data_IF_980234205930
#
_entry.id   IF_980234205930
#
_cell.length_a   1.000
_cell.length_b   1.000
_cell.length_c   1.000
_cell.angle_alpha   90.00
_cell.angle_beta   90.00
_cell.angle_gamma   90.00
#
_symmetry.space_group_name_H-M   'P 1'
#
loop_
_entity.id
_entity.type
_entity.pdbx_description
1 polymer ?
#
# COMPACT_ATOMS: atom_id res chain seq x y z
N UNK A 1 -17.80 5.66 10.46
CA UNK A 1 -16.94 4.78 8.46
C UNK A 1 -18.58 5.16 8.08
N UNK A 2 -18.01 6.58 7.07
CA UNK A 2 -18.76 5.86 5.42
C UNK A 2 -17.53 5.37 4.26
N UNK A 3 -18.17 4.39 3.27
CA UNK A 3 -18.27 3.90 2.30
C UNK A 3 -17.94 5.03 1.29
N UNK A 4 -16.98 5.59 0.68
CA UNK A 4 -17.48 6.32 -0.12
C UNK A 4 -15.85 6.13 -1.57
N UNK A 5 -16.87 5.55 -2.40
CA UNK A 5 -15.60 4.79 -3.87
C UNK A 5 -15.60 6.54 -4.70
N UNK A 6 -14.77 6.85 -4.54
CA UNK A 6 -14.34 7.97 -5.86
C UNK A 6 -13.21 7.63 -6.32
N UNK A 7 -13.77 7.17 -7.77
CA UNK A 7 -12.88 7.16 -8.73
C UNK A 7 -12.30 7.99 -9.06
N UNK A 8 -10.93 8.21 -8.36
CA UNK A 8 -9.56 8.82 -8.76
C UNK A 8 -9.19 8.40 -9.67
N UNK A 9 -8.03 8.98 -10.95
CA UNK A 9 -7.38 8.41 -11.80
C UNK A 9 -6.34 8.04 -11.23
N UNK A 10 -5.74 6.60 -10.63
CA UNK A 10 -4.75 5.93 -10.35
C UNK A 10 -3.20 6.81 -11.12
N UNK A 11 -2.47 7.42 -10.42
CA UNK A 11 -1.15 7.69 -10.47
C UNK A 11 -0.03 7.30 -10.52
N UNK A 12 0.27 6.36 -9.38
CA UNK A 12 1.33 6.08 -8.40
C UNK A 12 0.74 4.61 -7.78
N UNK A 13 1.37 3.47 -7.36
CA UNK A 13 1.71 2.75 -6.95
C UNK A 13 2.82 2.44 -6.10
N UNK A 14 2.96 2.60 -4.85
CA UNK A 14 4.13 2.42 -4.16
C UNK A 14 3.98 1.28 -3.05
N UNK A 15 5.05 0.52 -3.40
CA UNK A 15 5.16 -1.25 -2.76
C UNK A 15 5.55 -1.17 -1.92
N UNK A 16 5.20 -1.99 -0.55
CA UNK A 16 6.33 -2.34 0.70
C UNK A 16 6.22 -3.78 -0.12
N UNK A 17 7.15 -4.40 -0.47
CA UNK A 17 6.90 -5.78 -0.53
C UNK A 17 8.17 -6.90 1.00
N UNK A 18 7.76 -7.44 1.17
CA UNK A 18 8.41 -8.53 2.43
C UNK A 18 9.64 -8.87 1.89
N UNK A 19 10.23 -9.18 2.56
CA UNK A 19 12.31 -9.39 2.90
C UNK A 19 12.14 -11.24 2.46
N UNK A 20 13.23 -11.38 2.56
CA UNK A 20 13.72 -12.76 2.69
C UNK A 20 13.62 -12.68 4.20
N UNK A 21 12.88 -13.97 4.92
CA UNK A 21 13.01 -14.17 6.26
C UNK A 21 13.54 -15.47 6.63
N UNK A 22 15.09 -16.18 7.07
CA UNK A 22 15.01 -17.28 6.83
C UNK A 22 15.30 -18.00 5.61
N UNK A 23 14.90 -19.10 5.67
CA UNK A 23 14.69 -19.80 4.03
C UNK A 23 13.44 -20.01 3.05
N UNK A 24 12.59 -18.50 3.84
CA UNK A 24 11.27 -18.07 3.16
C UNK A 24 11.70 -17.05 2.10
N UNK A 25 11.37 -16.95 0.76
CA UNK A 25 11.70 -15.83 -0.19
C UNK A 25 10.55 -14.63 -0.11
N UNK A 26 10.82 -13.46 0.05
CA UNK A 26 10.01 -12.04 0.28
C UNK A 26 9.45 -11.98 -0.89
N UNK A 27 8.58 -11.56 -0.89
CA UNK A 27 7.69 -10.65 -2.14
C UNK A 27 8.79 -9.98 -2.79
N UNK A 28 9.80 -9.77 -2.21
CA UNK A 28 10.95 -8.41 -3.21
C UNK A 28 10.83 -8.89 -4.69
N UNK A 29 11.23 -10.34 -4.68
CA UNK A 29 11.80 -11.33 -5.82
C UNK A 29 10.59 -11.20 -6.95
N UNK A 30 9.53 -10.73 -6.76
CA UNK A 30 8.00 -10.42 -7.74
C UNK A 30 7.81 -8.93 -7.93
N UNK A 31 8.50 -8.10 -7.24
CA UNK A 31 7.44 -6.92 -8.07
C UNK A 31 7.53 -7.08 -9.39
N UNK A 32 8.19 -7.08 -10.23
CA UNK A 32 8.28 -6.98 -11.96
C UNK A 32 6.98 -8.11 -12.34
N UNK A 33 6.91 -9.43 -11.76
CA UNK A 33 5.32 -9.98 -11.99
C UNK A 33 4.78 -9.52 -11.43
N UNK A 34 4.07 -8.59 -10.45
CA UNK A 34 2.93 -7.84 -9.41
C UNK A 34 2.91 -6.69 -10.45
N UNK A 35 3.88 -5.42 -10.91
CA UNK A 35 3.33 -4.71 -11.88
C UNK A 35 3.35 -5.21 -13.22
N UNK A 36 3.23 -6.64 -13.59
CA UNK A 36 2.86 -6.91 -14.95
C UNK A 36 1.59 -7.43 -15.12
N UNK A 37 0.93 -8.40 -13.72
CA UNK A 37 -0.15 -8.56 -13.18
C UNK A 37 -1.08 -7.37 -13.31
N UNK A 38 -0.75 -6.27 -12.48
CA UNK A 38 -1.71 -5.26 -11.94
C UNK A 38 -2.14 -4.65 -13.32
N UNK A 39 -0.66 -4.53 -13.76
CA UNK A 39 -1.00 -3.34 -15.45
C UNK A 39 -2.15 -4.72 -16.54
N UNK A 40 -1.79 -5.91 -16.55
CA UNK A 40 -3.13 -6.73 -17.20
C UNK A 40 -4.24 -7.06 -16.62
N UNK A 41 -4.16 -6.95 -15.30
CA UNK A 41 -5.89 -7.27 -15.18
C UNK A 41 -6.64 -6.33 -14.36
N UNK A 42 -5.81 -4.57 -14.06
CA UNK A 42 -6.81 -3.83 -13.68
C UNK A 42 -6.86 -2.54 -14.60
N UNK A 43 -6.06 -3.37 -16.10
CA UNK A 43 -6.65 -2.44 -17.25
C UNK A 43 -5.33 -0.86 -16.50
N UNK A 44 -4.44 -0.63 -15.68
CA UNK A 44 -3.64 0.62 -15.52
C UNK A 44 -3.33 1.44 -17.04
N UNK A 45 -3.36 2.35 -17.04
CA UNK A 45 -2.54 3.00 -17.98
C UNK A 45 -1.00 2.58 -17.60
N UNK A 46 -0.24 2.84 -18.92
CA UNK A 46 1.14 2.79 -18.93
C UNK A 46 2.01 3.54 -18.37
N UNK A 47 1.38 4.80 -17.51
CA UNK A 47 2.05 6.22 -17.02
C UNK A 47 2.00 5.75 -15.35
N UNK A 48 0.87 5.06 -14.97
CA UNK A 48 0.92 4.48 -13.60
C UNK A 48 2.31 4.08 -13.43
N UNK A 49 2.60 4.62 -12.31
CA UNK A 49 4.40 4.01 -12.30
C UNK A 49 4.42 3.27 -10.79
N UNK A 50 4.20 2.03 -10.69
CA UNK A 50 4.54 0.80 -9.99
C UNK A 50 5.93 0.15 -9.55
N UNK A 51 6.09 0.72 -8.82
CA UNK A 51 7.65 0.32 -7.81
C UNK A 51 7.74 0.31 -6.39
N UNK A 52 8.61 -0.49 -5.78
CA UNK A 52 8.85 -0.17 -4.01
C UNK A 52 9.05 1.40 -4.29
N UNK A 53 8.71 1.61 -2.90
CA UNK A 53 9.50 2.90 -1.81
C UNK A 53 10.74 2.61 -1.87
N UNK A 54 11.04 4.24 -1.81
CA UNK A 54 13.15 4.10 -2.06
C UNK A 54 13.60 3.44 -1.14
N UNK A 55 14.51 2.52 -1.11
CA UNK A 55 15.51 1.61 -0.23
C UNK A 55 14.46 0.54 0.12
N UNK A 56 13.99 0.28 -0.26
CA UNK A 56 12.87 -1.19 0.14
C UNK A 56 12.37 -2.16 -0.98
N UNK A 57 13.87 -2.37 -1.97
CA UNK A 57 13.51 -2.67 -3.11
C UNK A 57 14.20 -4.57 -2.61
N UNK A 58 14.63 -4.32 -1.11
CA UNK A 58 14.56 -5.89 -1.02
C UNK A 58 13.49 -6.31 0.33
N UNK A 59 12.99 -5.69 0.25
CA UNK A 59 11.41 -5.21 1.53
C UNK A 59 11.74 -5.35 2.54
N UNK A 60 11.11 -5.73 3.82
CA UNK A 60 11.04 -5.63 4.97
C UNK A 60 10.21 -6.53 5.53
N UNK A 61 10.97 -6.98 6.98
CA UNK A 61 10.22 -8.39 7.76
C UNK A 61 8.85 -7.75 8.21
N UNK A 62 7.77 -8.64 8.10
CA UNK A 62 6.49 -8.10 8.12
C UNK A 62 5.91 -8.56 9.06
N UNK A 63 6.89 -9.09 9.80
CA UNK A 63 6.34 -9.63 11.49
C UNK A 63 7.30 -7.96 12.32
N UNK A 64 8.02 -7.65 11.76
CA UNK A 64 8.76 -6.07 12.11
C UNK A 64 7.91 -5.02 12.26
N UNK A 65 6.75 -5.00 12.94
CA UNK A 65 6.22 -3.23 13.42
C UNK A 65 7.14 -2.02 13.27
N UNK A 66 8.27 -2.23 13.46
CA UNK A 66 8.81 -1.41 13.56
C UNK A 66 9.55 -0.87 12.03
N UNK A 67 9.66 -1.91 11.47
CA UNK A 67 10.77 -1.51 10.00
C UNK A 67 8.83 -1.35 9.27
N UNK A 68 7.70 -2.25 9.53
CA UNK A 68 6.93 -1.59 8.47
C UNK A 68 6.43 -0.19 9.02
N UNK A 69 6.53 0.49 9.90
CA UNK A 69 6.16 1.90 10.72
C UNK A 69 7.12 2.74 9.95
N UNK A 70 8.51 2.22 9.34
CA UNK A 70 9.53 3.39 8.84
C UNK A 70 8.85 3.19 7.31
N UNK A 71 8.63 1.89 6.69
CA UNK A 71 8.48 1.89 5.46
C UNK A 71 7.39 2.93 4.72
N UNK A 72 6.09 2.56 5.82
CA UNK A 72 5.50 3.54 5.43
C UNK A 72 5.56 5.03 5.62
N UNK A 73 6.20 5.24 6.90
CA UNK A 73 6.44 6.38 6.61
C UNK A 73 7.31 6.97 5.11
N UNK A 74 8.52 6.31 5.20
CA UNK A 74 9.39 6.17 3.82
C UNK A 74 8.46 6.55 2.20
N UNK A 75 7.72 5.71 2.76
CA UNK A 75 6.58 5.91 1.44
C UNK A 75 5.85 6.86 1.55
N UNK A 76 5.46 7.46 2.45
CA UNK A 76 4.35 8.35 2.50
C UNK A 76 5.42 9.71 1.99
N UNK A 77 6.53 10.05 2.86
CA UNK A 77 7.38 11.14 2.62
C UNK A 77 7.88 10.92 1.08
N UNK A 78 8.05 10.21 0.28
CA UNK A 78 8.48 9.89 -1.45
C UNK A 78 7.06 10.17 -2.06
N UNK A 79 5.41 9.78 -1.73
CA UNK A 79 4.43 10.47 -2.31
C UNK A 79 4.78 12.14 -2.10
N UNK A 80 4.93 12.36 -0.66
CA UNK A 80 4.32 13.83 -0.79
C UNK A 80 5.65 14.97 -1.51
N UNK A 81 7.09 14.04 -1.46
CA UNK A 81 7.65 14.48 -2.47
C UNK A 81 7.86 14.82 -3.88
N UNK A 82 6.85 14.21 -3.97
CA UNK A 82 6.11 13.49 -5.92
C UNK A 82 5.00 14.48 -5.99
N UNK A 83 4.25 15.19 -4.89
CA UNK A 83 3.21 16.66 -4.84
C UNK A 83 1.72 16.04 -4.08
N UNK A 84 1.88 14.81 -3.88
CA UNK A 84 0.52 14.03 -3.38
C UNK A 84 0.22 14.46 -2.11
N UNK A 85 -1.05 15.22 -1.95
CA UNK A 85 -1.35 15.18 -0.69
C UNK A 85 -1.67 14.18 0.09
N UNK A 86 -1.80 14.45 1.91
CA UNK A 86 -2.62 13.22 2.07
C UNK A 86 -3.51 12.44 2.00
N UNK A 87 -4.64 12.64 1.83
CA UNK A 87 -6.28 12.99 1.08
C UNK A 87 -5.76 12.36 -0.36
N UNK A 88 -4.81 12.22 -1.12
CA UNK A 88 -4.63 11.28 -2.21
C UNK A 88 -3.53 10.44 -2.26
N UNK A 89 -3.12 9.84 -1.06
CA UNK A 89 -2.91 8.69 -0.74
C UNK A 89 -3.76 7.92 0.11
N UNK A 90 -4.47 6.33 -0.71
CA UNK A 90 -4.44 5.08 -0.11
C UNK A 90 -3.63 4.01 0.49
N UNK A 91 -3.90 3.91 1.71
CA UNK A 91 -3.24 2.25 2.08
C UNK A 91 -3.98 1.19 2.17
N UNK A 92 -3.53 0.22 1.50
CA UNK A 92 -3.71 -0.89 0.87
C UNK A 92 -3.50 -1.84 1.96
N UNK A 93 -4.28 -2.70 2.56
CA UNK A 93 -4.47 -3.19 3.77
C UNK A 93 -4.73 -5.12 3.63
N UNK A 94 -5.21 -5.23 2.28
CA UNK A 94 -5.61 -6.44 1.87
C UNK A 94 -4.79 -7.47 2.03
N UNK A 95 -3.19 -7.20 1.74
CA UNK A 95 -2.12 -7.85 1.40
C UNK A 95 -1.31 -7.88 2.17
N UNK A 96 -0.97 -9.24 2.66
CA UNK A 96 0.61 -9.35 3.82
C UNK A 96 -0.02 -10.31 4.64
N UNK A 97 0.99 -10.37 6.04
CA UNK A 97 0.57 -10.98 7.41
C UNK A 97 -0.29 -10.07 8.02
N UNK A 98 -1.01 -10.36 9.18
CA UNK A 98 -2.09 -9.54 9.78
C UNK A 98 -1.18 -8.11 10.66
N UNK A 99 0.04 -8.20 10.69
CA UNK A 99 0.69 -6.88 10.99
C UNK A 99 0.64 -5.85 10.23
N UNK A 100 0.68 -6.14 8.99
CA UNK A 100 0.59 -5.61 7.91
C UNK A 100 -0.35 -4.42 8.31
N UNK A 101 -1.18 -4.91 8.18
CA UNK A 101 -3.04 -4.52 8.19
C UNK A 101 -3.27 -3.50 9.87
N UNK A 102 -2.44 -4.27 10.44
CA UNK A 102 -2.09 -3.53 11.78
C UNK A 102 -2.08 -2.14 11.81
N UNK A 103 -0.56 -2.25 11.59
CA UNK A 103 -0.14 -1.09 11.40
C UNK A 103 0.06 0.25 9.97
N UNK A 104 -0.75 -0.50 8.67
CA UNK A 104 -1.40 0.33 7.89
C UNK A 104 -2.30 0.90 8.60
N UNK A 105 -3.41 0.30 8.92
CA UNK A 105 -4.83 0.60 9.70
C UNK A 105 -4.29 2.26 10.53
N UNK A 106 -3.21 1.92 11.71
CA UNK A 106 -2.96 2.58 12.50
C UNK A 106 -2.13 4.03 11.93
N UNK A 107 -1.66 3.83 10.51
CA UNK A 107 -1.24 5.22 9.70
C UNK A 107 -2.94 5.30 9.41
N UNK A 108 -3.58 5.01 8.73
CA UNK A 108 -4.67 5.77 7.98
C UNK A 108 -5.53 6.20 9.01
N UNK A 109 -5.74 5.85 9.88
CA UNK A 109 -5.86 6.85 11.76
C UNK A 109 -5.77 8.15 11.51
N UNK A 110 -4.66 8.52 10.73
CA UNK A 110 -4.06 10.03 11.00
C UNK A 110 -4.92 10.67 10.09
N UNK A 111 -5.11 11.99 10.12
CA UNK A 111 -6.04 12.96 9.93
C UNK A 111 -5.96 13.23 8.15
N UNK A 112 -7.03 12.73 7.68
CA UNK A 112 -6.88 12.95 6.15
C UNK A 112 -5.96 11.76 5.61
N UNK A 113 -6.34 10.84 6.33
CA UNK A 113 -5.48 9.66 5.02
C UNK A 113 -6.74 8.19 5.20
N UNK A 114 -6.53 7.39 3.97
CA UNK A 114 -7.92 6.59 3.90
C UNK A 114 -7.01 5.30 4.30
N UNK A 115 -7.45 4.29 4.13
CA UNK A 115 -7.38 3.15 4.02
C UNK A 115 -8.35 2.48 2.85
N UNK A 116 -7.21 1.10 1.97
CA UNK A 116 -8.43 -0.10 1.23
C UNK A 116 -8.55 -1.06 1.76
N UNK A 117 -9.26 -1.45 1.38
CA UNK A 117 -9.31 -3.25 1.76
C UNK A 117 -10.03 -3.61 0.21
N UNK A 118 -9.58 -4.62 -0.03
CA UNK A 118 -10.47 -5.94 -1.10
C UNK A 118 -11.02 -6.74 -0.11
N UNK A 119 -12.30 -7.18 -0.24
CA UNK A 119 -13.14 -7.95 0.57
C UNK A 119 -12.82 -9.23 -0.43
N UNK A 120 -12.39 -10.19 0.36
CA UNK A 120 -11.76 -11.53 0.21
C UNK A 120 -12.75 -12.64 -0.21
N UNK A 121 -14.21 -11.90 0.19
CA UNK A 121 -15.90 -12.73 -0.43
C UNK A 121 -16.54 -12.24 -1.30
N UNK A 122 -16.47 -10.74 -1.82
CA UNK A 122 -17.32 -10.09 -2.78
C UNK A 122 -16.13 -9.44 -4.13
N UNK A 123 -14.53 -9.42 -3.95
CA UNK A 123 -14.15 -8.52 -4.64
C UNK A 123 -14.01 -7.34 -4.45
N UNK A 124 -15.13 -6.88 -3.75
CA UNK A 124 -15.15 -5.23 -3.59
C UNK A 124 -14.31 -4.46 -3.06
N UNK A 125 -14.21 -3.28 -3.53
CA UNK A 125 -13.08 -2.30 -2.67
C UNK A 125 -13.82 -1.54 -2.03
N UNK A 126 -13.24 -1.68 -0.22
CA UNK A 126 -13.71 -1.13 0.61
C UNK A 126 -12.82 0.33 1.49
N UNK A 127 -13.09 1.28 0.97
CA UNK A 127 -12.42 2.51 1.23
C UNK A 127 -12.85 3.28 2.78
N UNK A 128 -11.94 3.38 3.67
CA UNK A 128 -12.65 3.57 4.83
C UNK A 128 -11.61 5.08 4.59
N UNK A 129 -12.68 6.49 5.19
CA UNK A 129 -12.23 7.70 5.61
C UNK A 129 -12.41 7.74 7.44
N UNK A 130 -11.72 7.66 8.20
CA UNK A 130 -11.69 7.75 9.57
C UNK A 130 -10.83 8.84 10.10
N UNK A 131 -12.24 9.70 10.66
CA UNK A 131 -11.79 10.52 11.84
C UNK A 131 -12.09 10.56 12.83
N UNK A 132 -10.95 10.96 14.07
CA UNK A 132 -11.07 10.49 15.55
C UNK A 132 -11.49 11.93 15.75
N UNK A 133 -12.93 11.59 16.46
CA UNK A 133 -13.64 13.04 16.82
C UNK A 133 -12.71 13.53 18.43
#
# INVERSE_FOLDING_TARGET
>A
MRAHARHGSLARVCVIPSADVGDRKGSHAYLDAFAAQMRKQAGLEEDVRIAPAKGLDKGVDFENADELARAIRSAFGELRAEGFTDDEIAIDITGGQKPTSVVGGIFGLAKDRRIQYVSMHTREVWEYDVELA
#
